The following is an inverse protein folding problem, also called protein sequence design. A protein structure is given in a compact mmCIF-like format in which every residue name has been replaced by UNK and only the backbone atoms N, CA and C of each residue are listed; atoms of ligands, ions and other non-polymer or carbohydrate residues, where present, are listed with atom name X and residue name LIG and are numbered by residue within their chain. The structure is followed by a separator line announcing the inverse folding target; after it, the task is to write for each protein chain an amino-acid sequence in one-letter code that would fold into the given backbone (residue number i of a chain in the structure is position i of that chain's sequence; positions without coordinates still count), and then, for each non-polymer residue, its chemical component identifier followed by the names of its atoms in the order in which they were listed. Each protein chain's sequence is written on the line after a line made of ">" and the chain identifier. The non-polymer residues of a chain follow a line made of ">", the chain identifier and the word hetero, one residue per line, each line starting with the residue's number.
data_IF_679559633884
#
_entry.id   IF_679559633884
#
_cell.length_a   1.000
_cell.length_b   1.000
_cell.length_c   1.000
_cell.angle_alpha   90.00
_cell.angle_beta   90.00
_cell.angle_gamma   90.00
#
_symmetry.space_group_name_H-M   'P 1'
#
loop_
_entity.id
_entity.type
_entity.pdbx_description
1 polymer ?
#
# COMPACT_ATOMS: atom_id res chain seq x y z
N UNK A 1 -19.30 -2.67 40.78
CA UNK A 1 -19.82 -2.99 39.15
C UNK A 1 -19.38 -4.33 39.06
N UNK A 2 -20.01 -5.08 38.52
CA UNK A 2 -20.37 -6.59 38.58
C UNK A 2 -18.89 -6.75 37.54
N UNK A 3 -18.11 -7.92 37.73
CA UNK A 3 -17.04 -8.81 36.81
C UNK A 3 -17.59 -8.73 35.64
N UNK A 4 -18.73 -9.44 35.46
CA UNK A 4 -19.60 -10.04 34.48
C UNK A 4 -19.65 -8.50 33.35
N UNK A 5 -20.05 -7.60 33.97
CA UNK A 5 -20.73 -5.99 33.02
C UNK A 5 -19.16 -5.62 32.58
N UNK A 6 -18.15 -5.62 32.89
CA UNK A 6 -16.70 -5.18 32.85
C UNK A 6 -16.47 -5.99 31.49
N UNK A 7 -16.66 -7.25 31.62
CA UNK A 7 -16.10 -8.29 30.34
C UNK A 7 -17.12 -8.02 29.60
N UNK A 8 -18.19 -8.14 29.43
CA UNK A 8 -19.30 -7.53 28.19
C UNK A 8 -19.12 -6.40 27.83
N UNK A 9 -18.51 -5.21 28.41
CA UNK A 9 -17.93 -3.57 28.07
C UNK A 9 -17.10 -3.93 26.86
N UNK A 10 -16.22 -4.45 27.86
CA UNK A 10 -14.88 -5.12 26.67
C UNK A 10 -14.95 -5.65 25.65
N UNK A 11 -15.72 -6.77 25.56
CA UNK A 11 -16.12 -7.32 24.66
C UNK A 11 -16.71 -6.30 23.42
N UNK A 12 -17.92 -5.95 24.04
CA UNK A 12 -18.49 -4.88 23.13
C UNK A 12 -17.81 -3.76 22.19
N UNK A 13 -16.30 -3.17 23.74
CA UNK A 13 -15.84 -2.52 22.54
C UNK A 13 -14.65 -2.75 21.93
N UNK A 14 -14.76 -4.46 21.12
CA UNK A 14 -13.68 -4.79 20.75
C UNK A 14 -13.94 -5.28 19.24
N UNK A 15 -15.30 -5.18 18.63
CA UNK A 15 -16.07 -5.61 17.92
C UNK A 15 -16.39 -4.34 16.54
N UNK A 16 -15.28 -3.84 16.42
CA UNK A 16 -15.82 -3.30 14.54
C UNK A 16 -14.99 -2.42 14.41
N UNK A 17 -13.61 -3.12 14.57
CA UNK A 17 -12.78 -2.20 13.21
C UNK A 17 -13.37 -3.15 11.93
N UNK A 18 -13.78 -2.54 11.60
CA UNK A 18 -14.57 -3.06 10.20
C UNK A 18 -13.56 -3.58 9.57
N UNK A 19 -13.46 -4.95 9.23
CA UNK A 19 -12.33 -5.98 8.40
C UNK A 19 -13.16 -5.73 6.67
N UNK A 20 -13.35 -4.74 5.84
CA UNK A 20 -13.99 -4.41 4.75
C UNK A 20 -13.54 -5.98 4.63
N UNK A 21 -14.79 -6.85 3.89
CA UNK A 21 -14.59 -8.01 2.94
C UNK A 21 -13.27 -7.91 1.96
N UNK A 22 -12.35 -9.31 2.35
CA UNK A 22 -11.49 -9.13 1.59
C UNK A 22 -11.33 -9.74 -0.24
N UNK A 23 -13.37 -10.04 -0.10
CA UNK A 23 -13.90 -9.90 -1.88
C UNK A 23 -15.03 -8.69 -2.09
N UNK A 24 -14.24 -7.80 -2.14
CA UNK A 24 -14.96 -6.72 -2.96
C UNK A 24 -14.98 -6.49 -4.10
N UNK A 25 -14.27 -7.60 -5.31
CA UNK A 25 -14.12 -7.43 -6.70
C UNK A 25 -15.15 -7.88 -7.16
N UNK A 26 -15.88 -7.11 -7.97
CA UNK A 26 -16.92 -7.32 -8.77
C UNK A 26 -16.65 -7.79 -10.32
N UNK A 27 -16.81 -8.71 -11.10
CA UNK A 27 -16.97 -8.52 -12.15
C UNK A 27 -17.90 -7.95 -13.34
N UNK A 28 -18.04 -6.52 -12.59
CA UNK A 28 -19.20 -5.20 -13.34
C UNK A 28 -17.62 -4.77 -14.11
N UNK A 29 -18.34 -4.43 -15.60
CA UNK A 29 -17.68 -3.65 -16.09
C UNK A 29 -17.59 -2.23 -15.44
N UNK A 30 -16.33 -1.39 -15.44
CA UNK A 30 -15.97 -0.10 -14.69
C UNK A 30 -16.62 0.71 -15.32
N UNK A 31 -17.89 1.63 -14.64
CA UNK A 31 -17.92 2.66 -15.35
C UNK A 31 -17.28 3.99 -14.46
N UNK A 32 -17.00 4.83 -15.72
CA UNK A 32 -16.26 5.65 -15.89
C UNK A 32 -16.48 6.84 -14.45
N UNK A 33 -17.61 7.16 -15.05
CA UNK A 33 -18.26 8.06 -14.42
C UNK A 33 -18.34 8.24 -13.15
N UNK A 34 -19.00 6.54 -12.58
CA UNK A 34 -19.52 6.47 -11.09
C UNK A 34 -17.84 6.46 -10.61
N UNK A 35 -16.69 5.71 -11.12
CA UNK A 35 -15.44 6.08 -10.56
C UNK A 35 -14.65 7.12 -10.21
N UNK A 36 -15.01 7.90 -11.17
CA UNK A 36 -14.68 9.83 -10.99
C UNK A 36 -15.68 10.41 -9.95
N UNK A 37 -16.39 9.96 -9.46
CA UNK A 37 -17.91 10.50 -8.35
C UNK A 37 -17.22 9.98 -7.74
N UNK A 38 -16.95 8.66 -7.32
CA UNK A 38 -16.23 8.41 -6.25
C UNK A 38 -15.17 8.45 -5.63
N UNK A 39 -14.29 8.31 -6.31
CA UNK A 39 -12.87 8.94 -6.81
C UNK A 39 -13.05 10.26 -5.75
N UNK A 40 -13.58 11.71 -6.37
CA UNK A 40 -13.76 12.49 -6.07
C UNK A 40 -14.70 12.61 -4.46
N UNK A 41 -15.20 12.27 -3.99
CA UNK A 41 -15.53 11.91 -2.63
C UNK A 41 -14.67 11.62 -1.79
N UNK A 42 -13.60 10.96 -2.24
CA UNK A 42 -13.13 9.74 -1.23
C UNK A 42 -11.46 11.24 -1.20
N UNK A 43 -11.44 11.76 -1.91
CA UNK A 43 -10.24 12.68 -2.09
C UNK A 43 -10.72 13.14 -1.00
N UNK A 44 -11.98 14.12 -1.16
CA UNK A 44 -12.34 15.05 -0.33
C UNK A 44 -12.45 14.49 1.04
N UNK A 45 -12.73 13.55 1.22
CA UNK A 45 -13.17 13.08 2.54
C UNK A 45 -12.78 11.76 2.46
N UNK A 46 -11.72 10.77 2.92
CA UNK A 46 -11.11 9.88 3.21
C UNK A 46 -11.64 8.77 4.55
N UNK A 47 -13.04 8.78 4.34
CA UNK A 47 -13.74 8.00 5.22
C UNK A 47 -13.95 6.57 5.26
N UNK A 48 -14.00 5.31 6.27
CA UNK A 48 -15.14 4.14 5.86
C UNK A 48 -15.79 3.93 4.67
N UNK A 49 -16.56 4.34 4.89
CA UNK A 49 -17.90 4.94 3.94
C UNK A 49 -17.45 4.95 2.52
N UNK A 50 -16.74 6.16 2.15
CA UNK A 50 -15.86 6.45 0.98
C UNK A 50 -14.86 5.53 0.56
N UNK A 51 -14.27 5.37 1.46
CA UNK A 51 -12.98 3.94 0.69
C UNK A 51 -14.12 2.75 0.16
N UNK A 52 -14.69 2.41 1.19
CA UNK A 52 -15.92 0.71 0.77
C UNK A 52 -16.80 1.16 -0.74
N UNK A 53 -17.04 2.13 -0.60
CA UNK A 53 -17.67 2.59 -2.01
C UNK A 53 -16.64 2.23 -3.41
N UNK A 54 -15.66 3.20 -3.17
CA UNK A 54 -14.39 2.98 -4.03
C UNK A 54 -14.23 1.57 -4.41
N UNK A 55 -14.06 0.71 -3.26
CA UNK A 55 -13.04 -0.61 -3.38
C UNK A 55 -14.40 -1.33 -4.22
N UNK A 56 -15.66 -1.23 -4.08
CA UNK A 56 -16.79 -1.94 -4.75
C UNK A 56 -17.27 -2.15 -5.99
N UNK A 57 -16.94 -0.34 -6.55
CA UNK A 57 -16.55 -0.43 -7.79
C UNK A 57 -15.15 -0.55 -8.82
N UNK A 58 -14.31 -0.95 -8.19
CA UNK A 58 -13.25 -1.46 -8.61
C UNK A 58 -13.26 -2.80 -9.10
N UNK A 59 -12.72 -3.13 -10.51
CA UNK A 59 -13.34 -4.26 -10.93
C UNK A 59 -11.79 -5.25 -10.41
N UNK A 60 -12.18 -6.97 -10.56
CA UNK A 60 -11.47 -7.74 -9.87
C UNK A 60 -9.97 -7.74 -10.69
N UNK A 61 -9.78 -7.72 -11.94
CA UNK A 61 -8.93 -7.98 -12.88
C UNK A 61 -8.98 -6.92 -13.94
N UNK A 62 -8.12 -6.76 -14.43
CA UNK A 62 -6.92 -5.73 -15.97
C UNK A 62 -8.42 -6.29 -16.60
N UNK A 63 -9.15 -5.21 -17.07
CA UNK A 63 -10.03 -5.42 -18.01
C UNK A 63 -10.87 -3.75 -18.35
N UNK A 64 -9.98 -3.02 -18.26
CA UNK A 64 -9.77 -1.82 -19.05
C UNK A 64 -9.37 -1.56 -20.37
N UNK A 65 -10.21 -1.28 -21.62
CA UNK A 65 -9.93 -1.23 -22.71
C UNK A 65 -9.04 0.43 -22.41
N UNK A 66 -7.57 0.38 -23.25
CA UNK A 66 -6.96 1.49 -23.21
C UNK A 66 -7.19 2.63 -22.60
N UNK A 67 -8.53 3.58 -23.44
CA UNK A 67 -8.72 4.45 -23.17
C UNK A 67 -8.88 4.91 -22.16
N UNK A 68 -9.98 3.81 -21.58
CA UNK A 68 -10.34 4.01 -20.51
C UNK A 68 -9.63 3.75 -18.82
N UNK A 69 -8.73 2.74 -18.99
CA UNK A 69 -7.11 2.88 -18.60
C UNK A 69 -6.82 4.23 -18.01
N UNK A 70 -6.31 5.22 -19.15
CA UNK A 70 -6.03 6.04 -19.53
C UNK A 70 -6.99 7.31 -18.41
N UNK A 71 -7.53 7.68 -18.45
CA UNK A 71 -8.78 8.09 -18.06
C UNK A 71 -8.55 7.97 -16.79
N UNK A 72 -8.81 6.72 -15.64
CA UNK A 72 -8.96 6.56 -14.68
C UNK A 72 -7.59 7.09 -14.06
N UNK A 73 -6.17 6.43 -14.68
CA UNK A 73 -4.83 6.81 -14.21
C UNK A 73 -4.58 8.42 -14.08
N UNK A 74 -5.12 9.03 -15.56
CA UNK A 74 -5.09 10.18 -15.18
C UNK A 74 -5.63 10.99 -14.41
N UNK A 75 -6.75 10.66 -13.77
CA UNK A 75 -7.33 11.45 -13.00
C UNK A 75 -7.08 11.01 -11.56
N UNK A 76 -6.47 9.95 -11.00
CA UNK A 76 -5.64 9.43 -9.96
C UNK A 76 -4.30 10.38 -9.89
N UNK A 77 -3.82 10.31 -11.20
CA UNK A 77 -2.81 11.46 -10.89
C UNK A 77 -2.35 12.60 -10.31
N UNK A 78 -3.41 13.59 -11.08
CA UNK A 78 -3.99 14.66 -10.72
C UNK A 78 -4.01 14.55 -8.82
N UNK A 79 -4.35 13.40 -7.93
CA UNK A 79 -4.60 14.00 -6.66
C UNK A 79 -3.26 12.83 -6.07
N UNK A 80 -2.66 12.43 -6.57
CA UNK A 80 -1.54 11.64 -5.89
C UNK A 80 -0.80 12.09 -4.79
N UNK A 81 -0.80 13.55 -5.05
CA UNK A 81 -0.16 14.32 -3.98
C UNK A 81 -1.34 14.39 -2.70
N UNK A 82 -2.23 14.66 -3.08
CA UNK A 82 -3.37 14.52 -2.08
C UNK A 82 -3.16 12.94 -1.12
N UNK A 83 -3.46 12.20 -1.63
CA UNK A 83 -3.44 10.73 -1.23
C UNK A 83 -1.83 10.63 -0.40
N UNK A 84 -1.20 10.82 -1.26
CA UNK A 84 0.14 10.64 -0.30
C UNK A 84 0.11 11.55 0.99
N UNK A 85 -0.49 12.66 0.99
CA UNK A 85 -0.51 13.71 2.02
C UNK A 85 -1.62 12.61 3.20
N UNK A 86 -2.15 12.10 2.74
CA UNK A 86 -3.07 11.17 3.93
C UNK A 86 -2.77 10.39 4.52
N UNK A 87 -2.21 9.13 3.47
CA UNK A 87 -0.73 8.43 3.51
C UNK A 87 0.14 8.46 4.91
N UNK A 88 0.80 9.60 4.73
CA UNK A 88 1.84 10.11 5.58
C UNK A 88 1.16 10.34 6.87
N UNK A 89 -0.12 10.89 7.16
CA UNK A 89 -1.01 11.59 7.89
C UNK A 89 -1.60 10.23 8.86
N UNK A 90 -1.10 8.73 8.62
CA UNK A 90 -1.47 7.21 8.98
C UNK A 90 -2.85 7.53 8.48
N UNK A 91 -3.85 8.12 7.75
CA UNK A 91 -5.28 7.33 7.54
C UNK A 91 -5.48 6.19 6.83
N UNK A 92 -5.53 5.85 7.80
CA UNK A 92 -6.02 4.26 7.38
C UNK A 92 -6.57 3.66 6.04
N UNK A 93 -7.84 4.05 5.82
CA UNK A 93 -8.56 4.51 4.81
C UNK A 93 -8.06 4.44 2.88
N UNK A 94 -7.26 5.70 3.34
CA UNK A 94 -5.70 6.15 2.31
C UNK A 94 -4.69 4.95 1.79
N UNK A 95 -4.48 4.59 2.60
CA UNK A 95 -3.42 3.43 2.88
C UNK A 95 -3.96 1.88 2.19
N UNK A 96 -5.24 2.00 2.73
CA UNK A 96 -6.07 0.62 2.32
C UNK A 96 -5.76 0.97 0.68
N UNK A 97 -7.01 2.31 -0.14
CA UNK A 97 -7.22 2.52 -0.82
C UNK A 97 -5.88 2.21 -1.95
N UNK A 98 -5.01 2.80 -1.57
CA UNK A 98 -3.71 3.26 -2.07
C UNK A 98 -3.13 1.64 -2.74
N UNK A 99 -2.93 0.28 -1.88
CA UNK A 99 -2.97 -1.12 -1.95
C UNK A 99 -3.91 -1.47 -2.54
N UNK A 100 -5.26 -0.90 -2.47
CA UNK A 100 -6.20 -1.46 -3.84
C UNK A 100 -5.95 -0.86 -4.83
N UNK A 101 -5.88 0.17 -4.98
CA UNK A 101 -5.47 0.61 -6.96
C UNK A 101 -4.24 0.30 -7.15
N UNK A 102 -3.42 -0.39 -6.56
CA UNK A 102 -2.00 -0.67 -6.72
C UNK A 102 -2.32 -2.52 -7.43
N UNK A 103 -2.66 -2.85 -6.84
CA UNK A 103 -3.17 -4.35 -7.65
C UNK A 103 -4.18 -4.15 -8.65
N UNK A 104 -4.79 -3.56 -8.93
CA UNK A 104 -4.89 -3.34 -10.47
C UNK A 104 -4.65 -1.85 -11.85
N UNK A 105 -3.56 -1.51 -11.32
CA UNK A 105 -2.82 -0.37 -11.97
C UNK A 105 -1.04 -1.25 -12.09
N UNK A 106 -1.69 -1.53 -13.14
CA UNK A 106 -0.60 -3.07 -13.34
C UNK A 106 0.75 -2.13 -13.76
N UNK A 107 0.68 -1.14 -15.05
CA UNK A 107 1.75 -0.27 -15.51
C UNK A 107 1.62 1.22 -15.34
N UNK A 108 2.64 1.78 -15.60
CA UNK A 108 2.60 3.40 -15.89
C UNK A 108 3.01 3.78 -14.60
N UNK A 109 3.43 5.21 -14.82
CA UNK A 109 3.47 6.52 -13.94
C UNK A 109 2.79 6.46 -12.54
N UNK A 110 1.43 6.35 -13.02
CA UNK A 110 0.51 6.03 -11.39
C UNK A 110 1.03 4.74 -10.60
N UNK A 111 1.59 3.45 -11.24
CA UNK A 111 1.66 2.53 -10.36
C UNK A 111 3.31 3.30 -9.90
N UNK A 112 3.69 3.37 -10.50
CA UNK A 112 5.26 3.88 -9.96
C UNK A 112 5.34 4.82 -9.03
N UNK A 113 4.19 5.63 -8.71
CA UNK A 113 3.86 6.65 -7.93
C UNK A 113 3.51 5.98 -6.83
N UNK A 114 2.28 4.99 -6.57
CA UNK A 114 1.71 4.13 -5.70
C UNK A 114 3.01 3.35 -5.40
N UNK A 115 3.91 2.87 -6.02
CA UNK A 115 5.15 2.54 -4.93
C UNK A 115 5.62 2.65 -4.30
N UNK A 116 5.88 4.03 -4.49
CA UNK A 116 6.72 5.02 -4.18
C UNK A 116 5.84 5.49 -2.68
N UNK A 117 5.02 5.64 -2.48
CA UNK A 117 3.92 6.37 -1.84
C UNK A 117 3.87 5.14 -0.72
N UNK A 118 3.62 4.27 -0.98
CA UNK A 118 3.52 2.79 -0.12
C UNK A 118 4.63 2.39 0.48
N UNK A 119 5.56 2.71 -0.50
CA UNK A 119 6.87 1.82 0.06
C UNK A 119 7.68 3.19 1.06
N UNK A 120 7.28 4.50 1.13
CA UNK A 120 7.53 5.45 2.06
C UNK A 120 6.49 5.36 3.63
N UNK A 121 5.14 4.97 3.36
CA UNK A 121 3.90 4.40 4.57
C UNK A 121 4.84 3.34 5.39
N UNK A 122 5.89 2.40 5.24
CA UNK A 122 6.37 1.74 5.86
C UNK A 122 7.01 2.33 6.65
N UNK A 123 7.47 3.80 6.80
CA UNK A 123 8.59 4.23 8.16
C UNK A 123 7.13 5.10 8.91
N UNK A 124 5.98 5.26 8.12
CA UNK A 124 4.73 5.62 9.32
C UNK A 124 4.42 4.59 10.16
N UNK A 125 3.85 3.39 9.63
CA UNK A 125 3.28 2.28 10.16
C UNK A 125 3.95 1.41 9.77
N UNK A 126 5.32 0.48 10.50
CA UNK A 126 5.33 -0.68 9.53
C UNK A 126 4.02 -1.95 9.70
N UNK A 127 3.36 -1.93 10.74
CA UNK A 127 2.63 -2.68 11.31
C UNK A 127 1.12 -2.87 10.13
N UNK A 128 0.88 -1.65 9.84
CA UNK A 128 -0.18 -1.60 8.67
C UNK A 128 0.15 -1.55 7.48
N UNK A 129 1.32 -1.26 7.25
CA UNK A 129 2.10 -1.67 6.02
C UNK A 129 1.87 -3.15 5.72
N UNK A 130 2.61 -4.16 6.89
CA UNK A 130 2.76 -5.47 6.29
C UNK A 130 0.97 -6.36 6.53
N UNK A 131 0.07 -5.63 7.17
CA UNK A 131 -1.40 -6.14 7.23
C UNK A 131 -1.91 -5.82 5.68
N UNK A 132 -1.50 -4.71 5.63
CA UNK A 132 -2.11 -4.42 3.68
C UNK A 132 -1.55 -5.46 2.91
N UNK A 133 0.39 -5.56 2.88
CA UNK A 133 0.70 -6.51 2.00
C UNK A 133 0.38 -7.51 2.40
N UNK A 134 0.13 -8.39 3.38
CA UNK A 134 -0.42 -9.49 3.85
C UNK A 134 -1.94 -10.06 2.98
N UNK A 135 -2.79 -9.20 2.97
CA UNK A 135 -4.20 -8.85 2.30
C UNK A 135 -4.05 -8.74 0.64
N UNK A 136 -3.56 -7.94 0.11
CA UNK A 136 -3.37 -7.86 -1.89
C UNK A 136 -1.74 -8.71 -1.96
N UNK A 137 -1.61 -9.63 -1.33
CA UNK A 137 -0.09 -10.57 -1.79
C UNK A 137 -0.22 -11.58 -3.00
N UNK A 138 -1.58 -11.50 -3.18
CA UNK A 138 -1.94 -12.26 -4.42
C UNK A 138 -1.76 -11.59 -5.94
N UNK A 139 -1.68 -10.20 -5.69
CA UNK A 139 -1.88 -9.19 -6.29
C UNK A 139 -0.51 -8.46 -6.50
N UNK A 140 -0.09 -8.31 -5.58
CA UNK A 140 1.08 -7.02 -5.29
C UNK A 140 2.51 -7.74 -5.98
N UNK A 141 3.57 -7.20 -6.42
CA UNK A 141 4.98 -7.50 -6.26
C UNK A 141 6.09 -7.05 -5.39
N UNK A 142 6.05 -7.25 -4.13
CA UNK A 142 7.15 -6.84 -3.07
C UNK A 142 8.04 -6.40 -3.73
N UNK A 143 8.57 -6.40 -4.09
CA UNK A 143 10.20 -6.03 -4.32
C UNK A 143 10.21 -4.89 -5.39
N UNK A 144 8.53 -4.56 -6.12
CA UNK A 144 8.37 -2.86 -6.47
C UNK A 144 8.06 -2.32 -5.34
N UNK A 145 7.71 -2.33 -4.77
CA UNK A 145 7.26 -1.80 -3.60
C UNK A 145 8.82 -1.52 -2.56
N UNK A 146 8.79 -2.38 -1.97
CA UNK A 146 10.09 -2.58 -1.42
C UNK A 146 11.22 -1.77 -1.74
N UNK A 147 11.53 -1.92 -3.11
CA UNK A 147 12.38 -1.53 -3.89
C UNK A 147 12.33 -0.55 -4.81
N UNK A 148 11.26 0.74 -4.82
CA UNK A 148 11.29 2.00 -5.55
C UNK A 148 11.36 2.79 -4.33
N UNK A 149 12.28 3.16 -4.60
CA UNK A 149 12.24 4.71 -3.60
C UNK A 149 12.43 6.01 -4.10
N UNK A 150 12.06 6.54 -5.40
CA UNK A 150 11.49 7.23 -6.21
C UNK A 150 13.11 7.83 -6.88
N UNK A 151 12.60 9.00 -7.02
CA UNK A 151 13.25 9.48 -8.40
C UNK A 151 14.58 9.56 -7.49
N UNK A 152 14.44 10.88 -6.59
CA UNK A 152 15.52 11.20 -5.74
C UNK A 152 17.43 10.42 -5.66
N UNK A 153 16.53 8.87 -5.36
CA UNK A 153 17.75 7.95 -5.52
C UNK A 153 18.03 7.52 -6.64
N UNK A 154 17.73 7.42 -7.94
CA UNK A 154 18.17 7.40 -9.30
C UNK A 154 19.65 7.71 -8.98
N UNK A 155 20.30 6.66 -9.77
CA UNK A 155 22.10 6.02 -9.51
C UNK A 155 22.18 6.88 -8.43
N UNK A 156 22.12 7.12 -7.04
CA UNK A 156 22.47 6.93 -5.60
C UNK A 156 22.45 5.74 -5.14
N UNK A 157 23.56 5.04 -5.62
CA UNK A 157 23.33 3.76 -4.91
C UNK A 157 24.01 3.44 -3.08
N UNK A 158 24.49 4.38 -2.80
CA UNK A 158 24.82 4.63 -1.02
C UNK A 158 23.56 5.32 -0.80
N UNK A 159 22.82 6.16 -1.54
CA UNK A 159 21.23 7.09 -0.54
C UNK A 159 20.68 5.28 -0.66
N UNK A 160 20.29 4.43 -1.64
CA UNK A 160 19.33 3.49 -1.91
C UNK A 160 19.81 2.66 -0.41
N UNK A 161 21.16 2.12 -0.63
CA UNK A 161 21.32 1.34 0.50
C UNK A 161 21.43 2.28 2.19
N UNK A 162 21.12 3.70 2.42
CA UNK A 162 21.01 3.51 3.88
C UNK A 162 19.28 3.40 3.60
N UNK A 163 18.80 3.85 2.54
CA UNK A 163 17.29 3.92 2.82
C UNK A 163 16.95 2.09 3.29
N UNK A 164 17.47 1.41 2.59
CA UNK A 164 17.21 0.13 2.77
C UNK A 164 17.36 -0.40 3.65
N UNK A 165 18.26 0.13 4.25
CA UNK A 165 18.46 -0.03 5.93
C UNK A 165 17.53 0.25 7.07
N UNK A 166 17.02 1.71 6.92
CA UNK A 166 16.18 1.94 7.62
C UNK A 166 14.26 1.51 7.00
N UNK A 167 14.25 0.80 6.03
CA UNK A 167 13.05 0.46 6.01
C UNK A 167 13.24 -1.51 6.67
N UNK A 168 14.78 -1.94 6.30
CA UNK A 168 14.83 -2.78 7.65
C UNK A 168 14.65 -2.76 8.82
N UNK A 169 14.74 -1.80 9.51
CA UNK A 169 14.65 -1.36 10.60
C UNK A 169 13.01 -0.92 10.85
N UNK A 170 12.56 -0.11 9.95
CA UNK A 170 11.03 -0.52 10.58
C UNK A 170 10.28 -1.35 10.49
N UNK A 171 10.93 -2.60 9.21
CA UNK A 171 10.30 -3.67 9.39
C UNK A 171 10.55 -4.82 10.91
N UNK A 172 12.10 -4.85 11.10
CA UNK A 172 12.50 -5.47 12.09
C UNK A 172 11.45 -4.76 13.92
N UNK A 173 11.09 -3.43 13.63
CA UNK A 173 10.33 -2.64 14.76
C UNK A 173 8.73 -3.53 15.32
N UNK A 174 8.17 -4.43 14.13
CA UNK A 174 7.66 -4.82 14.15
C UNK A 174 6.95 -6.24 14.93
N UNK A 175 6.64 -5.82 16.03
CA UNK A 175 6.63 -7.30 17.01
C UNK A 175 5.23 -8.16 16.82
N UNK A 176 4.16 -7.88 16.03
CA UNK A 176 2.91 -8.41 16.01
C UNK A 176 3.20 -10.00 14.94
N UNK A 177 3.36 -11.10 16.06
CA UNK A 177 3.52 -12.73 14.89
C UNK A 177 3.22 -12.84 14.34
N UNK A 178 1.84 -12.61 14.35
CA UNK A 178 0.93 -12.87 13.03
C UNK A 178 1.24 -12.39 11.56
N UNK A 179 2.17 -11.92 11.85
CA UNK A 179 3.02 -10.94 10.11
C UNK A 179 4.22 -11.45 10.08
N UNK A 180 5.09 -11.97 11.05
CA UNK A 180 6.26 -12.51 10.82
C UNK A 180 6.56 -13.42 9.78
N UNK A 181 5.71 -13.74 9.12
CA UNK A 181 5.84 -14.45 7.60
C UNK A 181 6.28 -13.92 6.78
N UNK A 182 5.40 -12.43 6.61
CA UNK A 182 5.46 -11.38 6.05
C UNK A 182 6.66 -10.19 6.20
N UNK A 183 6.49 -10.15 7.38
CA UNK A 183 8.01 -9.40 7.55
C UNK A 183 9.24 -9.90 7.05
N UNK A 184 9.22 -11.23 7.63
CA UNK A 184 10.79 -12.05 7.26
C UNK A 184 10.94 -11.95 5.21
N UNK A 185 9.89 -12.50 4.56
CA UNK A 185 10.28 -12.20 3.35
C UNK A 185 10.13 -10.87 3.04
N UNK A 186 9.68 -9.66 3.09
CA UNK A 186 10.10 -8.28 3.25
C UNK A 186 11.49 -8.23 3.44
N UNK A 187 12.29 -8.35 4.58
CA UNK A 187 13.51 -8.13 4.94
C UNK A 187 14.46 -9.12 3.80
N UNK A 188 14.27 -10.23 3.44
CA UNK A 188 14.97 -10.93 2.18
C UNK A 188 14.71 -10.23 1.25
N UNK A 189 13.96 -9.62 0.62
CA UNK A 189 13.83 -9.06 -0.86
C UNK A 189 15.12 -7.73 -0.42
N UNK A 190 15.29 -6.76 0.93
CA UNK A 190 15.36 -5.44 0.82
C UNK A 190 17.26 -6.26 1.46
N UNK A 191 17.45 -7.06 1.79
CA UNK A 191 18.15 -7.79 1.77
C UNK A 191 19.43 -8.18 0.59
N UNK A 192 18.94 -9.07 -0.07
CA UNK A 192 19.32 -9.69 -1.44
C UNK A 192 19.91 -8.01 -2.40
N UNK A 193 18.73 -6.79 -2.05
CA UNK A 193 18.87 -5.69 -3.05
C UNK A 193 20.86 -4.91 -2.57
N UNK A 194 20.76 -5.58 -1.22
CA UNK A 194 21.97 -4.63 -0.67
C UNK A 194 22.72 -5.42 -1.61
N UNK A 195 23.23 -6.61 -1.21
CA UNK A 195 24.03 -7.74 -1.86
C UNK A 195 23.98 -7.65 -3.35
N UNK A 196 23.13 -6.96 -4.13
CA UNK A 196 23.32 -7.36 -5.65
C UNK A 196 23.60 -5.60 -6.02
N UNK A 197 23.81 -5.02 -4.94
CA UNK A 197 24.28 -3.46 -5.34
C UNK A 197 25.37 -3.12 -6.33
N UNK A 198 25.22 -2.42 -7.54
CA UNK A 198 26.30 -2.39 -7.96
C UNK A 198 27.89 -1.78 -7.45
N UNK A 199 27.53 -0.90 -6.41
CA UNK A 199 28.51 -0.16 -5.79
C UNK A 199 29.05 -1.53 -4.59
N UNK A 200 28.57 -2.25 -3.81
CA UNK A 200 28.76 -3.02 -3.13
C UNK A 200 30.14 -3.94 -4.05
N UNK A 201 29.71 -4.84 -5.29
CA UNK A 201 30.47 -5.32 -6.21
C UNK A 201 31.49 -4.78 -6.45
N UNK A 202 31.54 -3.39 -6.66
CA UNK A 202 32.84 -2.65 -6.91
C UNK A 202 33.96 -2.61 -6.15
N UNK A 203 33.42 -2.48 -4.91
CA UNK A 203 34.77 -2.38 -3.50
C UNK A 203 35.16 -3.80 -3.28
N UNK A 204 34.86 -4.88 -3.69
CA UNK A 204 34.99 -6.41 -3.33
C UNK A 204 35.86 -6.65 -4.34
N UNK A 205 36.51 -6.04 -5.34
CA UNK A 205 37.73 -6.42 -6.40
C UNK A 205 38.80 -5.69 -6.39
N UNK A 206 39.10 -4.55 -5.38
CA UNK A 206 40.46 -4.17 -5.24
C UNK A 206 40.86 -4.60 -3.42
#
# INVERSE_FOLDING_TARGET
>A
MNRKEFIQNCIAGLATIGLMPTKYFTDRILDYDEFQNRWDLFIDTPTQENALYLYNIIPSYNFFEREKQLRVTSRIDCDLHTLDNYIQANNYYAVKASFGLYAIIVNGSVCSSLNIINGKYLHVNPENFLNELKNHRHLIRFSKILGNYGLDFVDRFKAQNVETKKRIISLESVSNERLALIQSECIAILKEKIITNPAILRQSID
#
